data_IF_176078785993
#
_entry.id   IF_176078785993
#
_cell.length_a   1.000
_cell.length_b   1.000
_cell.length_c   1.000
_cell.angle_alpha   90.00
_cell.angle_beta   90.00
_cell.angle_gamma   90.00
#
_symmetry.space_group_name_H-M   'P 1'
#
loop_
_entity.id
_entity.type
_entity.pdbx_description
1 polymer ?
#
# COMPACT_ATOMS: atom_id res chain seq x y z
N UNK A 1 -27.24 17.23 -2.90
CA UNK A 1 -25.77 17.02 -3.01
C UNK A 1 -25.48 16.58 -3.37
N UNK A 2 -23.92 17.06 -4.05
CA UNK A 2 -23.51 16.05 -5.21
C UNK A 2 -22.37 15.15 -4.61
N UNK A 3 -22.16 13.88 -3.95
CA UNK A 3 -21.11 13.06 -3.50
C UNK A 3 -20.55 13.13 -4.34
N UNK A 4 -19.31 13.52 -4.53
CA UNK A 4 -17.96 13.23 -4.96
C UNK A 4 -17.73 11.71 -4.56
N UNK A 5 -17.73 11.29 -5.13
CA UNK A 5 -17.10 9.66 -5.36
C UNK A 5 -15.72 9.94 -5.66
N UNK A 6 -14.65 9.52 -4.59
CA UNK A 6 -13.04 9.46 -4.73
C UNK A 6 -12.77 8.44 -5.29
N UNK A 7 -12.64 7.93 -6.25
CA UNK A 7 -12.29 6.79 -6.62
C UNK A 7 -10.66 6.37 -6.03
N UNK A 8 -11.05 5.70 -5.04
CA UNK A 8 -9.62 5.16 -4.06
C UNK A 8 -9.26 3.65 -4.01
N UNK A 9 -8.24 3.76 -3.01
CA UNK A 9 -8.20 2.56 -2.24
C UNK A 9 -8.07 2.53 -0.72
N UNK A 10 -8.75 1.68 -0.49
CA UNK A 10 -9.01 1.70 0.88
C UNK A 10 -8.16 0.92 1.67
N UNK A 11 -7.13 1.37 2.96
CA UNK A 11 -6.47 0.76 3.99
C UNK A 11 -6.91 1.07 4.99
N UNK A 12 -6.08 0.03 5.66
CA UNK A 12 -6.55 -0.19 7.15
C UNK A 12 -5.29 0.96 7.77
N UNK A 13 -6.08 1.89 9.27
CA UNK A 13 -5.15 2.41 9.56
C UNK A 13 -3.76 2.09 10.63
N UNK A 14 -4.13 0.81 10.60
CA UNK A 14 -2.70 -0.15 11.39
C UNK A 14 -2.02 -0.46 10.05
N UNK A 15 -2.17 -0.56 8.65
CA UNK A 15 -1.04 -0.69 7.58
C UNK A 15 -0.35 1.04 7.85
N UNK A 16 -1.14 1.97 7.83
CA UNK A 16 -0.26 3.57 8.12
C UNK A 16 0.50 3.62 9.37
N UNK A 17 0.00 2.92 10.62
CA UNK A 17 0.69 3.00 11.99
C UNK A 17 1.86 2.77 11.56
N UNK A 18 2.29 1.06 10.65
CA UNK A 18 2.88 0.57 10.44
C UNK A 18 4.12 0.76 9.60
N UNK A 19 3.49 1.57 8.72
CA UNK A 19 4.33 1.93 7.58
C UNK A 19 5.00 3.03 8.61
N UNK A 20 4.16 4.04 9.68
CA UNK A 20 4.81 4.81 10.44
C UNK A 20 5.43 4.36 11.29
N UNK A 21 5.56 3.57 11.41
CA UNK A 21 6.76 2.45 12.29
C UNK A 21 7.78 2.54 11.87
N UNK A 22 8.32 1.76 10.61
CA UNK A 22 9.05 1.64 9.26
C UNK A 22 10.00 2.88 9.54
N UNK A 23 9.49 3.99 9.46
CA UNK A 23 9.91 5.40 9.10
C UNK A 23 10.63 6.27 10.18
N UNK A 24 9.59 6.16 11.20
CA UNK A 24 10.25 6.75 12.60
C UNK A 24 11.27 6.48 13.82
N UNK A 25 10.79 4.50 14.03
CA UNK A 25 11.47 3.73 14.38
C UNK A 25 12.56 2.90 14.43
N UNK A 26 12.21 2.56 13.14
CA UNK A 26 13.45 1.54 12.21
C UNK A 26 14.49 2.50 11.62
N UNK A 27 14.15 3.96 11.49
CA UNK A 27 15.09 4.91 10.83
C UNK A 27 16.68 4.50 11.23
N UNK A 28 16.87 4.18 12.42
CA UNK A 28 18.26 3.98 12.90
C UNK A 28 19.15 2.87 12.23
N UNK A 29 17.64 1.97 11.76
CA UNK A 29 18.29 0.65 11.41
C UNK A 29 18.33 0.14 9.78
N UNK A 30 19.61 -0.10 9.42
CA UNK A 30 19.35 -0.06 7.93
C UNK A 30 19.22 -1.57 7.54
N UNK A 31 18.75 -2.54 8.39
CA UNK A 31 18.17 -3.71 7.89
C UNK A 31 16.39 -3.43 7.79
N UNK A 32 16.21 -2.90 8.57
CA UNK A 32 14.60 -2.40 8.77
C UNK A 32 14.53 -1.23 7.46
N UNK A 33 15.19 0.03 7.68
CA UNK A 33 14.76 1.19 7.45
C UNK A 33 13.80 1.00 5.63
N UNK A 34 13.05 1.90 6.09
CA UNK A 34 12.30 1.40 4.50
C UNK A 34 12.57 2.93 3.40
N UNK A 35 12.41 2.57 2.09
CA UNK A 35 12.82 3.71 0.98
C UNK A 35 11.26 3.86 0.28
N UNK A 36 11.85 5.24 0.22
CA UNK A 36 10.33 5.87 -1.30
C UNK A 36 10.12 4.87 -1.97
N UNK A 37 11.24 4.58 -2.46
CA UNK A 37 10.59 3.39 -3.69
C UNK A 37 10.06 2.13 -2.79
N UNK A 38 10.46 1.47 -1.43
CA UNK A 38 9.75 0.03 -1.07
C UNK A 38 8.50 1.05 -0.73
N UNK A 39 8.09 2.31 0.14
CA UNK A 39 6.81 2.80 0.35
C UNK A 39 5.94 2.86 -1.01
N UNK A 40 6.27 3.60 -2.19
CA UNK A 40 5.55 3.47 -3.09
C UNK A 40 5.37 1.95 -3.92
N UNK A 41 6.52 1.37 -3.79
CA UNK A 41 6.03 -0.56 -4.33
C UNK A 41 5.07 -0.87 -3.08
N UNK A 42 5.01 -0.91 -2.18
CA UNK A 42 4.00 -1.25 -0.98
C UNK A 42 2.28 -0.83 -1.15
N UNK A 43 2.09 0.43 -1.89
CA UNK A 43 1.19 0.81 -1.96
C UNK A 43 0.46 0.18 -3.19
N UNK A 44 1.46 0.52 -4.20
CA UNK A 44 1.52 -0.81 -5.39
C UNK A 44 0.59 -1.92 -5.30
N UNK A 45 1.24 -2.63 -4.29
CA UNK A 45 0.85 -4.06 -3.77
C UNK A 45 -0.48 -4.24 -3.11
N UNK A 46 -0.07 -3.39 -2.22
CA UNK A 46 -1.52 -3.02 -1.98
C UNK A 46 -2.99 -2.80 -3.10
N UNK A 47 -2.44 -1.82 -3.62
CA UNK A 47 -3.87 -1.58 -4.70
C UNK A 47 -3.63 -2.87 -5.47
N UNK A 48 -3.46 -4.15 -5.30
CA UNK A 48 -3.03 -5.34 -6.67
C UNK A 48 -4.29 -6.18 -5.71
N UNK A 49 -3.35 -6.35 -4.55
CA UNK A 49 -3.88 -7.82 -3.54
C UNK A 49 -5.17 -7.56 -2.90
N UNK A 50 -5.84 -8.87 -3.68
CA UNK A 50 -7.26 -9.04 -2.53
C UNK A 50 -7.81 -8.31 -1.09
N UNK A 51 -8.71 -8.42 -0.78
CA UNK A 51 -9.03 -8.11 0.79
C UNK A 51 -8.53 -8.77 1.76
N UNK A 52 -8.06 -9.54 1.84
CA UNK A 52 -7.31 -10.28 2.76
C UNK A 52 -5.51 -10.41 2.75
N UNK A 53 -5.63 -9.04 1.72
CA UNK A 53 -3.95 -9.10 1.44
C UNK A 53 -2.97 -10.30 0.54
N UNK A 54 -3.26 -10.85 -0.38
CA UNK A 54 -3.07 -12.03 -1.38
C UNK A 54 -2.69 -11.06 -2.68
N UNK A 55 -1.72 -11.62 -2.97
CA UNK A 55 -1.76 -11.30 -4.60
C UNK A 55 -1.14 -12.47 -5.29
N UNK A 56 -2.01 -13.23 -6.62
CA UNK A 56 -1.40 -14.60 -6.70
C UNK A 56 -0.24 -13.90 -7.86
N UNK A 57 1.00 -14.94 -7.59
CA UNK A 57 2.04 -14.84 -7.90
C UNK A 57 1.95 -14.68 -9.50
N UNK A 58 1.56 -15.97 -10.09
CA UNK A 58 1.15 -15.98 -11.78
C UNK A 58 0.72 -14.75 -12.02
N UNK A 59 -0.37 -13.86 -11.88
CA UNK A 59 -0.84 -12.92 -11.93
C UNK A 59 -0.33 -11.34 -11.60
N UNK A 60 0.97 -11.65 -11.36
CA UNK A 60 1.49 -10.71 -11.31
C UNK A 60 2.81 -10.20 -12.16
N UNK A 61 2.70 -9.31 -12.97
CA UNK A 61 3.50 -8.91 -14.13
C UNK A 61 3.84 -7.74 -13.45
N UNK A 62 4.82 -7.28 -12.57
CA UNK A 62 5.21 -6.22 -12.06
C UNK A 62 5.57 -4.70 -12.83
N UNK A 63 6.26 -5.51 -14.40
CA UNK A 63 6.53 -4.44 -15.14
C UNK A 63 5.02 -3.97 -15.78
N UNK A 64 4.44 -4.63 -16.34
CA UNK A 64 2.87 -4.19 -16.85
C UNK A 64 2.43 -3.33 -16.21
N UNK A 65 2.68 -3.33 -14.65
CA UNK A 65 1.47 -2.83 -13.78
C UNK A 65 2.40 -1.26 -13.34
N UNK A 66 3.37 -1.40 -13.53
CA UNK A 66 5.00 -0.21 -13.71
C UNK A 66 4.38 0.58 -15.05
N UNK A 67 4.12 -0.13 -16.05
CA UNK A 67 3.94 0.89 -17.32
C UNK A 67 2.30 1.41 -17.43
N UNK A 68 1.66 0.01 -17.09
CA UNK A 68 -0.38 1.37 -17.04
C UNK A 68 -0.16 2.31 -15.99
N UNK A 69 1.18 2.76 -15.25
CA UNK A 69 0.82 3.58 -14.11
C UNK A 69 2.22 5.07 -14.08
N UNK A 70 2.58 4.46 -15.57
CA UNK A 70 3.82 5.40 -15.43
C UNK A 70 5.24 5.75 -14.34
N UNK A 71 4.88 4.36 -14.11
CA UNK A 71 6.13 4.01 -12.60
C UNK A 71 7.66 3.94 -12.92
N UNK A 72 8.85 3.89 -12.66
CA UNK A 72 9.76 3.62 -13.09
C UNK A 72 10.02 2.11 -12.78
N UNK A 73 10.03 0.78 -13.06
CA UNK A 73 10.14 -0.69 -13.01
C UNK A 73 11.99 -0.63 -12.29
N UNK A 74 12.50 -0.34 -12.79
CA UNK A 74 13.61 0.06 -11.67
C UNK A 74 13.34 0.20 -9.98
N UNK A 75 13.28 1.14 -9.85
CA UNK A 75 12.59 1.76 -8.72
C UNK A 75 11.80 0.72 -7.75
N UNK A 76 10.83 0.28 -8.24
CA UNK A 76 9.98 -0.53 -7.74
C UNK A 76 10.42 -2.32 -7.55
N UNK A 77 11.10 -2.45 -8.81
CA UNK A 77 12.02 -3.70 -8.35
C UNK A 77 13.13 -3.79 -7.17
N UNK A 78 13.29 -2.81 -6.86
CA UNK A 78 14.35 -2.50 -5.78
C UNK A 78 13.50 -2.38 -4.46
N UNK A 79 12.46 -1.54 -4.47
CA UNK A 79 11.32 -1.67 -3.69
C UNK A 79 10.81 -2.90 -3.26
N UNK A 80 10.41 -3.39 -4.07
CA UNK A 80 10.00 -4.81 -4.22
C UNK A 80 10.97 -6.02 -3.11
N UNK A 81 12.43 -5.85 -3.12
CA UNK A 81 13.27 -6.87 -3.13
C UNK A 81 13.42 -6.18 -1.30
N UNK A 82 13.47 -5.12 -1.19
CA UNK A 82 13.41 -4.08 -0.35
C UNK A 82 12.18 -4.58 1.31
N UNK A 83 10.91 -4.48 0.37
CA UNK A 83 9.81 -4.56 1.06
C UNK A 83 9.82 -6.63 1.85
N UNK A 84 10.39 -7.40 0.69
CA UNK A 84 10.79 -8.57 1.44
C UNK A 84 11.78 -9.06 3.08
N UNK A 85 12.83 -8.36 2.09
CA UNK A 85 14.03 -7.82 3.13
C UNK A 85 13.64 -7.68 4.49
N UNK A 86 12.87 -6.48 4.79
CA UNK A 86 12.30 -5.83 5.95
C UNK A 86 10.98 -6.66 5.96
N UNK A 87 10.31 -7.76 5.82
CA UNK A 87 9.34 -8.29 6.12
C UNK A 87 7.70 -7.75 6.01
N UNK A 88 7.90 -6.32 5.41
CA UNK A 88 6.79 -5.81 5.33
C UNK A 88 5.94 -6.84 3.89
N UNK A 89 6.35 -7.48 2.99
CA UNK A 89 5.75 -8.62 2.39
C UNK A 89 6.46 -10.35 2.54
N UNK A 90 5.83 -11.07 1.97
CA UNK A 90 6.32 -12.12 2.35
C UNK A 90 6.01 -13.32 1.24
N UNK A 91 6.31 -14.54 0.62
CA UNK A 91 6.15 -15.09 -0.10
C UNK A 91 5.13 -16.31 0.68
N UNK A 92 3.60 -16.89 0.64
CA UNK A 92 2.89 -17.85 1.07
C UNK A 92 2.49 -18.91 0.37
N UNK A 93 2.45 -20.60 0.75
CA UNK A 93 1.89 -21.31 -0.38
C UNK A 93 0.77 -21.47 0.25
N UNK A 94 -0.59 -21.80 -0.18
CA UNK A 94 -1.55 -21.97 0.07
C UNK A 94 -2.62 -22.45 -0.95
N UNK A 95 -3.12 -24.09 -0.53
CA UNK A 95 -3.35 -25.04 -1.52
C UNK A 95 -2.39 -25.31 -2.98
N UNK A 96 -1.37 -25.18 -2.52
CA UNK A 96 -0.31 -25.39 -3.89
C UNK A 96 -0.29 -24.82 -4.67
N UNK A 97 -0.61 -23.11 -3.99
CA UNK A 97 -0.43 -22.22 -4.91
C UNK A 97 0.48 -21.36 -4.19
N UNK A 98 1.65 -20.47 -5.33
CA UNK A 98 2.25 -19.35 -4.38
C UNK A 98 2.00 -18.15 -4.64
N UNK A 99 1.51 -17.48 -3.40
CA UNK A 99 0.91 -15.84 -3.20
C UNK A 99 2.21 -15.13 -2.70
N UNK A 100 2.00 -13.75 -3.11
CA UNK A 100 2.97 -12.49 -2.87
C UNK A 100 1.71 -11.82 -1.21
N UNK A 101 1.89 -12.30 0.03
CA UNK A 101 1.14 -11.84 1.12
C UNK A 101 1.94 -10.35 1.43
N UNK A 102 0.92 -9.97 2.29
CA UNK A 102 1.07 -8.76 2.61
C UNK A 102 0.46 -8.83 4.24
N UNK A 103 1.24 -8.87 5.35
CA UNK A 103 1.38 -9.60 6.40
C UNK A 103 0.66 -8.76 7.42
N UNK A 104 0.26 -7.54 7.25
CA UNK A 104 -0.27 -6.60 8.06
C UNK A 104 -1.83 -6.27 7.53
N UNK A 105 -1.70 -6.34 6.49
CA UNK A 105 -3.20 -6.62 5.81
C UNK A 105 -3.93 -7.97 6.29
N UNK A 106 -3.02 -9.05 6.24
CA UNK A 106 -3.46 -10.20 6.31
C UNK A 106 -3.92 -10.39 7.90
N UNK A 107 -3.36 -9.89 8.79
CA UNK A 107 -3.34 -9.56 10.33
C UNK A 107 -4.74 -8.95 10.83
N UNK A 108 -5.22 -8.14 9.81
CA UNK A 108 -6.07 -6.54 10.46
C UNK A 108 -7.35 -7.16 9.75
N UNK A 109 -7.59 -8.18 8.54
CA UNK A 109 -8.55 -8.46 8.39
C UNK A 109 -9.92 -8.88 9.20
N UNK A 110 -11.22 -8.21 9.49
CA UNK A 110 -12.05 -8.33 10.50
C UNK A 110 -12.18 -10.37 10.22
N UNK A 111 -11.71 -10.61 10.88
CA UNK A 111 -12.35 -12.43 11.24
C UNK A 111 -13.87 -12.37 11.83
N UNK A 112 -14.70 -13.60 11.40
CA UNK A 112 -16.06 -13.78 12.52
C UNK A 112 -15.66 -13.54 13.55
N UNK A 113 -14.47 -13.70 14.24
CA UNK A 113 -14.09 -13.69 15.43
C UNK A 113 -13.75 -12.53 16.39
N UNK A 114 -12.89 -11.44 15.33
CA UNK A 114 -13.03 -10.00 15.87
C UNK A 114 -13.56 -9.42 14.90
N UNK A 115 -15.01 -8.75 15.06
CA UNK A 115 -15.80 -7.96 13.80
C UNK A 115 -15.39 -6.78 14.04
N UNK A 116 -14.63 -6.70 14.39
CA UNK A 116 -14.25 -4.72 14.97
C UNK A 116 -13.74 -4.46 13.88
N UNK A 117 -14.32 -3.57 13.02
CA UNK A 117 -13.98 -2.67 11.44
C UNK A 117 -12.88 -2.03 11.90
N UNK A 118 -11.93 -2.47 11.33
CA UNK A 118 -10.28 -1.41 11.88
C UNK A 118 -10.85 -0.05 10.98
N UNK A 119 -9.94 1.25 11.71
CA UNK A 119 -10.28 2.55 11.20
C UNK A 119 -9.69 2.23 9.69
N UNK A 120 -9.78 2.73 8.57
CA UNK A 120 -9.62 2.64 7.18
C UNK A 120 -9.41 4.61 6.94
N UNK A 121 -8.19 4.44 5.73
CA UNK A 121 -7.72 5.74 5.51
C UNK A 121 -7.69 5.63 3.84
N UNK A 122 -7.88 6.67 3.19
CA UNK A 122 -8.61 5.91 1.71
C UNK A 122 -6.83 6.88 0.52
N UNK A 123 -6.55 6.16 -0.11
CA UNK A 123 -5.79 6.87 -1.30
C UNK A 123 -6.48 6.66 -2.39
N UNK A 124 -6.56 8.17 -3.55
CA UNK A 124 -7.22 8.49 -4.66
C UNK A 124 -6.27 7.28 -5.40
N UNK A 125 -6.83 7.31 -6.30
CA UNK A 125 -6.18 6.37 -7.28
C UNK A 125 -5.44 7.43 -8.39
N UNK A 126 -6.09 8.45 -8.62
CA UNK A 126 -5.43 9.65 -8.82
C UNK A 126 -3.71 9.93 -8.55
N UNK A 127 -3.21 9.36 -7.35
CA UNK A 127 -1.91 9.69 -7.23
C UNK A 127 -0.66 8.47 -7.90
N UNK A 128 -1.30 7.80 -7.89
CA UNK A 128 -0.41 6.59 -8.75
C UNK A 128 -0.30 7.13 -10.14
N UNK A 129 -1.10 7.75 -10.74
CA UNK A 129 -1.01 8.11 -12.07
C UNK A 129 -0.83 9.50 -12.46
N UNK A 130 -0.67 10.45 -11.42
CA UNK A 130 -0.02 11.65 -11.63
C UNK A 130 1.35 11.83 -11.87
N UNK A 131 1.62 11.86 -12.96
CA UNK A 131 3.01 12.40 -13.81
C UNK A 131 4.41 12.00 -12.60
N UNK A 132 5.38 11.46 -12.74
CA UNK A 132 6.59 11.18 -12.35
C UNK A 132 6.95 12.20 -10.74
N UNK A 133 6.50 12.44 -10.14
CA UNK A 133 6.45 13.61 -8.52
C UNK A 133 6.59 12.54 -7.53
N UNK A 134 5.53 11.48 -8.16
CA UNK A 134 5.07 10.81 -6.07
C UNK A 134 6.48 9.56 -6.29
N UNK A 135 7.04 9.29 -7.57
CA UNK A 135 7.93 8.52 -7.73
C UNK A 135 9.31 9.42 -7.14
N UNK A 136 9.63 10.45 -7.59
CA UNK A 136 10.69 11.32 -7.71
C UNK A 136 10.63 11.80 -6.19
N UNK A 137 9.85 11.81 -5.42
CA UNK A 137 9.92 11.99 -3.48
C UNK A 137 10.69 10.91 -3.08
N UNK A 138 12.13 11.39 -3.26
CA UNK A 138 13.01 10.99 -2.44
C UNK A 138 12.73 10.79 -0.64
N UNK A 139 12.13 11.13 -0.14
CA UNK A 139 11.54 11.19 1.00
C UNK A 139 10.31 10.43 1.54
N UNK A 140 10.34 9.42 1.95
CA UNK A 140 9.68 8.86 2.73
C UNK A 140 8.55 9.58 3.72
N UNK A 141 8.77 10.40 4.21
CA UNK A 141 8.07 11.40 5.14
C UNK A 141 7.12 12.26 4.69
N UNK A 142 7.76 12.84 3.20
CA UNK A 142 7.21 13.50 2.00
C UNK A 142 6.53 12.47 1.82
N UNK A 143 6.15 11.71 1.52
CA UNK A 143 5.40 10.83 0.94
C UNK A 143 3.85 10.48 1.90
N UNK A 144 4.96 10.27 3.72
CA UNK A 144 3.77 9.79 4.78
C UNK A 144 2.82 10.92 4.86
N UNK A 145 3.24 12.15 5.05
CA UNK A 145 2.97 13.37 5.02
C UNK A 145 1.77 13.70 3.84
N UNK A 146 1.70 13.70 2.91
CA UNK A 146 0.86 13.51 1.77
C UNK A 146 -0.29 12.34 1.94
N UNK A 147 -0.02 11.27 2.48
CA UNK A 147 -1.17 9.89 2.74
C UNK A 147 -1.86 10.76 3.98
N UNK A 148 -1.28 11.42 5.08
CA UNK A 148 -1.86 11.74 5.89
C UNK A 148 -2.87 13.47 5.59
N UNK A 149 -2.45 13.72 4.43
CA UNK A 149 -2.69 15.16 4.30
C UNK A 149 -4.30 14.89 3.19
N UNK A 150 -3.77 13.65 2.40
CA UNK A 150 -5.33 13.28 1.70
C UNK A 150 -5.99 12.56 2.29
N UNK A 151 -5.72 11.95 3.80
CA UNK A 151 -6.76 11.11 4.70
C UNK A 151 -7.24 12.73 5.52
N UNK A 152 -6.59 13.14 6.28
CA UNK A 152 -7.30 14.47 6.27
C UNK A 152 -8.63 15.35 5.82
N UNK A 153 -8.36 15.66 4.69
CA UNK A 153 -8.89 16.02 3.40
C UNK A 153 -10.38 15.28 3.26
N UNK A 154 -9.94 14.19 2.80
CA UNK A 154 -11.02 12.64 2.58
C UNK A 154 -12.23 12.94 3.93
N UNK A 155 -11.33 12.60 5.10
CA UNK A 155 -12.05 11.89 5.84
C UNK A 155 -13.25 13.23 6.26
N UNK A 156 -12.72 14.25 6.10
CA UNK A 156 -14.15 15.73 6.26
C UNK A 156 -15.26 15.35 5.12
N UNK A 157 -15.20 14.41 4.05
CA UNK A 157 -16.20 14.16 2.98
C UNK A 157 -16.51 12.66 3.38
N UNK A 158 -18.05 12.99 3.30
CA UNK A 158 -18.64 11.43 2.80
C UNK A 158 -18.27 10.60 1.98
N UNK A 159 -17.16 9.61 2.27
CA UNK A 159 -17.21 9.34 0.84
C UNK A 159 -17.73 7.36 0.93
N UNK A 160 -18.71 7.35 0.02
CA UNK A 160 -19.09 6.36 -0.80
C UNK A 160 -18.68 5.43 -1.59
N UNK A 161 -18.16 3.97 -0.71
CA UNK A 161 -17.32 3.46 -1.36
C UNK A 161 -18.14 2.48 -2.27
N UNK A 162 -17.76 2.35 -3.71
CA UNK A 162 -18.44 1.21 -4.95
C UNK A 162 -17.87 -0.22 -4.36
N UNK A 163 -18.52 -1.00 -4.74
CA UNK A 163 -18.09 -2.42 -4.53
C UNK A 163 -17.55 -2.59 -5.45
N UNK A 164 -16.14 -3.38 -5.92
CA UNK A 164 -15.53 -3.53 -6.58
C UNK A 164 -15.31 -5.12 -6.82
#
# INVERSE_FOLDING_TARGET
MNVKVVDGIQFFDKELECLYKYEFEYVHDPKKKMTASSLVTYLLLRSLCDEVGLILEQDLNLKEECEKRNLPYSSIHNGYHRLFDIGLINIDRINGRTYIQLPIVAAYVPTAKDPKIPGYFYVPKVIFSSKRGFIKARNVRGLLGLLDLVNGLLGSFHVSVAPG
#
